data_IF_415012265106
#
_entry.id   IF_415012265106
#
_cell.length_a   1.000
_cell.length_b   1.000
_cell.length_c   1.000
_cell.angle_alpha   90.00
_cell.angle_beta   90.00
_cell.angle_gamma   90.00
#
_symmetry.space_group_name_H-M   'P 1'
#
loop_
_entity.id
_entity.type
_entity.pdbx_description
1 polymer ?
#
# COMPACT_ATOMS: atom_id res chain seq x y z
N UNK A 1 0.47 15.60 -12.73
CA UNK A 1 1.70 15.31 -11.59
C UNK A 1 1.52 16.28 -10.93
N UNK A 2 1.23 16.53 -9.35
CA UNK A 2 1.53 17.54 -8.84
C UNK A 2 2.87 17.51 -7.54
N UNK A 3 3.60 16.82 -7.75
CA UNK A 3 4.70 16.61 -6.92
C UNK A 3 4.49 16.38 -5.37
N UNK A 4 3.19 15.35 -4.84
CA UNK A 4 3.66 15.17 -3.64
C UNK A 4 4.11 13.51 -4.12
N UNK A 5 4.53 13.54 -2.57
CA UNK A 5 5.51 12.16 -1.99
C UNK A 5 4.44 11.22 -2.31
N UNK A 6 5.32 9.74 -2.59
CA UNK A 6 4.99 8.64 -2.46
C UNK A 6 5.44 7.70 -1.61
N UNK A 7 4.37 7.69 -0.02
CA UNK A 7 5.56 6.79 1.13
C UNK A 7 5.41 5.51 0.48
N UNK A 8 6.26 4.91 0.88
CA UNK A 8 6.30 3.43 1.41
C UNK A 8 6.58 2.85 2.85
N UNK A 9 5.61 1.88 3.13
CA UNK A 9 6.14 1.83 4.47
C UNK A 9 7.19 0.48 4.20
N UNK A 10 7.99 -0.19 4.76
CA UNK A 10 8.28 -1.28 5.19
C UNK A 10 8.10 -1.79 6.61
N UNK A 11 7.19 -2.75 6.91
CA UNK A 11 6.86 -3.68 8.16
C UNK A 11 7.43 -5.29 8.14
N UNK A 12 8.30 -5.41 9.09
CA UNK A 12 9.09 -6.71 9.07
C UNK A 12 9.93 -6.23 10.55
N UNK A 13 9.74 -8.06 11.04
CA UNK A 13 10.90 -8.48 12.56
C UNK A 13 12.35 -7.56 12.18
N UNK A 14 12.94 -6.88 12.60
CA UNK A 14 14.54 -5.89 12.38
C UNK A 14 15.53 -7.24 13.05
N UNK A 15 15.05 -8.01 14.09
CA UNK A 15 15.76 -9.30 14.16
C UNK A 15 16.45 -10.08 13.36
N UNK A 16 15.77 -10.18 11.64
CA UNK A 16 16.61 -11.15 11.08
C UNK A 16 15.93 -10.39 9.59
N UNK A 17 17.60 -10.31 8.72
CA UNK A 17 17.07 -10.02 7.28
C UNK A 17 17.23 -11.29 6.85
N UNK A 18 18.06 -12.41 7.59
CA UNK A 18 17.17 -13.60 6.78
C UNK A 18 16.80 -14.59 7.88
N UNK A 19 15.83 -15.76 7.50
CA UNK A 19 15.24 -16.36 7.98
C UNK A 19 15.94 -18.05 8.33
N UNK A 20 15.75 -18.92 9.36
CA UNK A 20 16.66 -19.46 10.25
C UNK A 20 17.82 -20.50 9.63
N UNK A 21 16.94 -20.46 8.21
CA UNK A 21 18.16 -20.90 7.81
C UNK A 21 18.53 -20.55 6.62
N UNK A 22 18.95 -19.81 6.89
CA UNK A 22 19.74 -18.28 6.06
C UNK A 22 19.40 -18.23 4.60
N UNK A 23 18.30 -17.64 4.39
CA UNK A 23 17.75 -17.97 2.95
C UNK A 23 16.88 -16.43 3.41
N UNK A 24 16.74 -15.79 1.89
CA UNK A 24 16.06 -14.23 1.92
C UNK A 24 14.72 -14.45 2.58
N UNK A 25 14.22 -13.32 3.23
CA UNK A 25 12.84 -13.45 3.45
C UNK A 25 11.79 -12.74 2.17
N UNK A 26 10.64 -13.98 1.87
CA UNK A 26 9.56 -13.64 0.94
C UNK A 26 9.65 -11.94 0.95
N UNK A 27 8.78 -11.47 -0.26
CA UNK A 27 8.75 -10.22 -0.13
C UNK A 27 6.90 -9.60 -0.88
N UNK A 28 6.52 -9.06 0.22
CA UNK A 28 5.08 -8.78 -0.80
C UNK A 28 4.71 -7.29 -0.54
N UNK A 29 4.51 -6.87 -1.61
CA UNK A 29 4.07 -5.24 -2.17
C UNK A 29 2.15 -5.24 -1.75
N UNK A 30 1.70 -4.57 -1.25
CA UNK A 30 0.19 -4.22 -1.45
C UNK A 30 0.24 -2.84 -1.57
N UNK A 31 -0.60 -2.43 -1.97
CA UNK A 31 -0.94 -1.11 -2.52
C UNK A 31 -1.96 -0.64 -2.59
N UNK A 32 -2.91 0.47 -1.43
CA UNK A 32 -3.81 0.94 -1.67
C UNK A 32 -4.20 2.60 -2.39
N UNK A 33 -5.21 2.52 -2.45
CA UNK A 33 -5.63 4.08 -2.91
C UNK A 33 -5.46 3.72 -4.19
N UNK A 34 -5.21 3.14 -5.65
CA UNK A 34 -5.32 3.56 -6.89
C UNK A 34 -6.89 4.73 -7.34
N UNK A 35 -7.70 4.47 -6.81
CA UNK A 35 -8.85 4.84 -7.42
C UNK A 35 -9.12 6.45 -6.82
N UNK A 36 -9.22 7.19 -6.75
CA UNK A 36 -9.14 8.44 -5.83
C UNK A 36 -10.43 8.88 -4.71
N UNK A 37 -11.19 7.73 -5.46
CA UNK A 37 -12.37 7.74 -4.54
C UNK A 37 -13.11 6.65 -3.43
N UNK A 38 -11.71 6.14 -3.58
CA UNK A 38 -11.77 4.60 -2.72
C UNK A 38 -11.04 4.39 -1.25
N UNK A 39 -12.30 5.21 -0.34
CA UNK A 39 -11.82 5.63 1.30
C UNK A 39 -11.42 4.49 1.50
N UNK A 40 -12.43 3.50 1.71
CA UNK A 40 -12.25 1.98 2.67
C UNK A 40 -10.87 1.44 1.98
N UNK A 41 -10.15 1.58 1.15
CA UNK A 41 -8.97 0.85 1.08
C UNK A 41 -8.01 1.61 2.11
N UNK A 42 -8.05 2.54 2.13
CA UNK A 42 -7.12 3.38 2.15
C UNK A 42 -7.26 3.15 3.84
N UNK A 43 -8.37 3.09 4.65
CA UNK A 43 -8.73 2.98 5.91
C UNK A 43 -7.99 1.73 6.68
N UNK A 44 -8.16 1.07 5.73
CA UNK A 44 -7.73 -0.79 5.51
C UNK A 44 -6.43 -0.88 5.93
N UNK A 45 -5.94 0.21 5.00
CA UNK A 45 -4.42 0.16 5.28
C UNK A 45 -3.80 0.36 7.00
N UNK A 46 -4.79 1.57 7.51
CA UNK A 46 -4.28 1.87 8.67
C UNK A 46 -4.49 0.98 9.67
N UNK A 47 -5.42 0.23 9.46
CA UNK A 47 -6.33 -0.86 10.40
C UNK A 47 -4.53 -1.64 10.31
N UNK A 48 -4.43 -2.04 9.16
CA UNK A 48 -3.93 -3.04 8.77
C UNK A 48 -2.07 -2.91 9.73
N UNK A 49 -1.90 -2.01 9.49
CA UNK A 49 0.00 -1.19 9.96
C UNK A 49 -0.35 -1.51 11.45
N UNK A 50 -1.37 -0.81 11.97
CA UNK A 50 -1.86 -0.79 13.45
C UNK A 50 -2.11 -2.35 13.61
N UNK A 51 -2.48 -3.58 12.91
CA UNK A 51 -2.71 -4.65 13.56
C UNK A 51 -0.84 -5.31 13.30
N UNK A 52 -0.40 -4.78 12.40
CA UNK A 52 1.11 -5.71 12.28
C UNK A 52 2.05 -5.12 13.15
N UNK A 53 2.35 -3.62 13.67
CA UNK A 53 2.99 -3.24 14.40
C UNK A 53 2.46 -3.74 15.97
N UNK A 54 1.05 -3.57 16.87
CA UNK A 54 0.53 -3.83 17.75
C UNK A 54 0.60 -5.53 18.13
N UNK A 55 0.59 -6.03 17.00
CA UNK A 55 0.66 -7.86 16.97
C UNK A 55 2.16 -7.62 17.70
N UNK A 56 3.47 -6.90 16.65
CA UNK A 56 5.10 -7.31 17.34
C UNK A 56 5.07 -7.30 18.75
N UNK A 57 4.73 -6.06 18.71
CA UNK A 57 4.59 -5.17 20.52
C UNK A 57 4.18 -6.26 21.50
N UNK A 58 3.09 -6.98 20.94
CA UNK A 58 2.54 -7.51 21.81
C UNK A 58 2.91 -9.36 21.88
N UNK A 59 4.08 -9.46 21.08
CA UNK A 59 4.23 -10.65 20.41
C UNK A 59 3.19 -11.88 20.00
N UNK A 60 2.46 -11.38 19.51
CA UNK A 60 1.19 -12.63 18.73
C UNK A 60 2.04 -13.17 17.95
N UNK A 61 2.17 -14.30 18.19
CA UNK A 61 2.97 -15.58 17.51
C UNK A 61 2.62 -15.83 16.18
N UNK A 62 0.95 -15.46 15.32
CA UNK A 62 0.94 -15.68 14.19
C UNK A 62 1.60 -14.13 13.59
N UNK A 63 1.46 -13.11 14.31
CA UNK A 63 2.18 -12.04 13.44
C UNK A 63 3.36 -11.89 13.45
N UNK A 64 4.18 -12.66 14.44
CA UNK A 64 5.29 -12.52 15.01
C UNK A 64 5.87 -13.67 13.62
N UNK A 65 5.09 -14.83 13.32
CA UNK A 65 5.79 -16.05 12.51
C UNK A 65 5.95 -15.18 11.20
N UNK A 66 4.82 -14.50 10.65
CA UNK A 66 4.53 -13.82 9.26
C UNK A 66 5.97 -13.18 9.19
N UNK A 67 5.96 -12.22 10.24
CA UNK A 67 6.78 -11.42 9.79
C UNK A 67 8.56 -11.79 10.32
N UNK A 68 8.44 -12.73 10.26
CA UNK A 68 9.92 -13.68 10.51
C UNK A 68 10.23 -14.11 9.33
N UNK A 69 9.20 -14.08 8.58
CA UNK A 69 9.44 -14.64 6.85
C UNK A 69 9.02 -14.29 5.74
N UNK A 70 8.23 -12.97 6.05
CA UNK A 70 7.99 -11.89 5.22
C UNK A 70 8.59 -10.91 5.28
N UNK A 71 9.01 -10.03 4.71
CA UNK A 71 8.71 -8.42 4.62
C UNK A 71 7.68 -7.28 4.16
N UNK A 72 6.74 -6.85 4.38
CA UNK A 72 5.64 -6.47 4.11
C UNK A 72 5.84 -5.02 3.32
N UNK A 73 5.77 -4.45 1.97
CA UNK A 73 5.94 -3.56 1.76
C UNK A 73 4.38 -2.90 1.85
N UNK A 74 3.96 -1.76 1.54
CA UNK A 74 2.99 -1.27 1.87
C UNK A 74 2.72 0.03 1.27
N UNK A 75 2.06 0.60 0.78
CA UNK A 75 1.78 2.12 -0.24
C UNK A 75 0.16 2.69 0.58
N UNK A 76 0.37 3.15 1.03
CA UNK A 76 -1.45 3.79 1.47
C UNK A 76 -1.86 3.98 0.42
N UNK A 77 -1.50 4.97 -0.06
CA UNK A 77 -2.17 6.10 -0.82
C UNK A 77 -1.62 5.78 -2.33
N UNK A 78 -1.65 5.82 -3.37
CA UNK A 78 -1.01 5.47 -4.99
C UNK A 78 -1.31 6.71 -5.78
N UNK A 79 -2.06 7.34 -5.36
CA UNK A 79 -2.75 8.48 -5.75
C UNK A 79 -3.31 9.15 -5.43
N UNK A 80 -2.24 10.49 -4.83
CA UNK A 80 -2.34 10.96 -3.78
C UNK A 80 -3.08 12.34 -4.32
N UNK A 81 -2.63 12.94 -5.84
CA UNK A 81 -2.97 13.72 -6.50
C UNK A 81 -4.69 13.24 -6.90
N UNK A 82 -4.76 12.63 -7.04
CA UNK A 82 -6.45 12.20 -7.65
C UNK A 82 -6.94 12.29 -5.89
N UNK A 83 -6.59 11.86 -4.95
CA UNK A 83 -7.20 11.91 -3.42
C UNK A 83 -7.74 13.61 -3.22
N UNK A 84 -6.50 14.43 -3.61
CA UNK A 84 -6.57 16.22 -3.34
C UNK A 84 -7.71 16.96 -4.31
N UNK A 85 -7.65 16.44 -5.72
CA UNK A 85 -8.36 16.57 -6.55
C UNK A 85 -9.74 16.48 -6.32
N UNK A 86 -10.05 15.35 -5.76
CA UNK A 86 -11.48 14.84 -5.66
C UNK A 86 -12.43 15.92 -4.05
N UNK A 87 -11.50 16.37 -3.12
CA UNK A 87 -11.79 16.51 -1.86
C UNK A 87 -11.81 18.18 -1.97
N UNK A 88 -10.65 18.74 -2.95
CA UNK A 88 -10.75 20.14 -2.96
C UNK A 88 -11.95 20.53 -3.96
N UNK A 89 -12.33 19.26 -4.49
CA UNK A 89 -13.48 19.84 -5.63
C UNK A 89 -14.94 19.47 -5.48
N UNK A 90 -14.85 18.63 -4.07
CA UNK A 90 -16.01 18.02 -3.52
C UNK A 90 -16.52 16.90 -4.89
N UNK A 91 -15.68 16.49 -5.62
CA UNK A 91 -16.26 15.28 -6.53
C UNK A 91 -15.96 14.21 -6.17
N UNK A 92 -16.90 13.59 -5.12
CA UNK A 92 -17.22 12.37 -4.69
C UNK A 92 -16.99 11.21 -5.56
N UNK A 93 -17.08 10.94 -7.28
CA UNK A 93 -17.07 10.44 -7.45
C UNK A 93 -15.90 9.90 -8.95
N UNK A 94 -15.24 11.23 -8.34
CA UNK A 94 -13.64 11.45 -9.04
C UNK A 94 -12.91 9.81 -8.63
N UNK A 95 -12.64 9.19 -10.12
CA UNK A 95 -11.51 8.25 -9.99
C UNK A 95 -10.74 8.08 -9.84
N UNK A 96 -9.94 9.16 -11.14
CA UNK A 96 -8.47 9.26 -12.03
C UNK A 96 -7.66 9.87 -11.01
N UNK A 97 -6.70 10.02 -11.52
CA UNK A 97 -5.42 11.29 -11.41
C UNK A 97 -5.86 12.35 -11.31
N UNK A 98 -5.37 13.45 -10.98
CA UNK A 98 -6.21 14.94 -11.35
C UNK A 98 -5.79 15.40 -12.51
N UNK A 99 -5.21 14.63 -13.17
CA UNK A 99 -5.42 14.96 -14.92
C UNK A 99 -5.88 14.00 -15.74
N UNK A 100 -6.88 13.03 -15.06
CA UNK A 100 -8.16 12.60 -15.45
C UNK A 100 -7.75 10.68 -15.92
N UNK A 101 -6.24 10.51 -15.82
CA UNK A 101 -5.79 8.99 -16.54
C UNK A 101 -6.44 7.94 -14.70
N UNK A 102 -7.06 7.04 -15.48
CA UNK A 102 -7.28 5.63 -14.50
C UNK A 102 -6.02 4.98 -14.26
N UNK A 103 -5.36 5.04 -13.00
CA UNK A 103 -3.89 4.72 -12.57
C UNK A 103 -4.11 2.89 -13.39
N UNK A 104 -5.51 2.30 -12.77
CA UNK A 104 -5.61 0.59 -12.91
C UNK A 104 -5.97 0.28 -14.46
N UNK A 105 -5.96 1.72 -15.28
CA UNK A 105 -5.35 0.95 -16.64
C UNK A 105 -4.06 1.46 -17.49
N UNK A 106 -3.54 2.07 -16.92
CA UNK A 106 -1.95 2.92 -17.40
C UNK A 106 -0.70 2.19 -16.97
N UNK A 107 -1.26 0.49 -16.94
CA UNK A 107 0.03 -0.12 -16.78
C UNK A 107 0.43 -0.60 -18.24
N UNK A 108 1.35 -1.44 -18.30
CA UNK A 108 2.18 -1.65 -19.89
C UNK A 108 1.98 -3.24 -19.72
N UNK A 109 0.76 -3.70 -19.99
CA UNK A 109 0.19 -5.21 -20.01
C UNK A 109 -1.26 -5.08 -20.79
N UNK A 110 -1.41 -5.50 -21.98
CA UNK A 110 -2.70 -5.41 -22.72
C UNK A 110 -3.21 -3.96 -22.83
N UNK A 111 -2.67 -2.93 -22.88
CA UNK A 111 -2.36 -1.35 -23.00
C UNK A 111 -3.16 -1.32 -24.27
N UNK A 112 -4.76 -0.95 -23.98
CA UNK A 112 -5.61 -0.14 -25.04
C UNK A 112 -6.38 -2.00 -25.91
N UNK A 113 -6.01 -2.81 -25.16
CA UNK A 113 -6.96 -4.07 -25.14
C UNK A 113 -6.71 -4.69 -26.59
N UNK A 114 -5.48 -4.98 -27.21
CA UNK A 114 -5.49 -5.78 -28.42
C UNK A 114 -4.86 -7.26 -27.98
#
# INVERSE_FOLDING_TARGET
>A
REGRDLHLLKVTDLARVKMPNNRDKHRVLITFGEHAREFLPVESFFKLVNDLCSGLSEKNDEIVNILGSVEVYLIGLVNPDGRNYLEAKQDWCWRGMSNGVDVNRNFDWEWGGK
#
